data_IF_130459711122
#
_entry.id   IF_130459711122
#
_cell.length_a   1.000
_cell.length_b   1.000
_cell.length_c   1.000
_cell.angle_alpha   90.00
_cell.angle_beta   90.00
_cell.angle_gamma   90.00
#
_symmetry.space_group_name_H-M   'P 1'
#
loop_
_entity.id
_entity.type
_entity.pdbx_description
1 polymer ?
#
# COMPACT_ATOMS: atom_id res chain seq x y z
N UNK A 1 -16.91 -20.25 1.42
CA UNK A 1 -16.90 -18.55 1.61
C UNK A 1 -17.79 -18.01 1.33
N UNK A 2 -19.35 -18.14 1.42
CA UNK A 2 -20.55 -17.44 1.43
C UNK A 2 -20.76 -17.11 2.95
N UNK A 3 -20.02 -17.54 3.98
CA UNK A 3 -20.82 -17.17 5.49
C UNK A 3 -19.73 -15.82 6.08
N UNK A 4 -18.36 -15.25 5.93
CA UNK A 4 -17.68 -14.24 6.42
C UNK A 4 -18.30 -13.30 6.05
N UNK A 5 -18.65 -12.66 5.45
CA UNK A 5 -19.25 -11.79 4.70
C UNK A 5 -20.67 -11.10 5.62
N UNK A 6 -21.40 -12.81 5.78
CA UNK A 6 -22.83 -12.57 6.73
C UNK A 6 -22.42 -11.87 7.65
N UNK A 7 -21.63 -12.36 8.39
CA UNK A 7 -20.88 -11.98 10.06
C UNK A 7 -20.44 -10.77 10.19
N UNK A 8 -19.66 -10.09 8.99
CA UNK A 8 -19.49 -8.59 8.96
C UNK A 8 -20.52 -7.92 8.81
N UNK A 9 -21.77 -7.86 8.47
CA UNK A 9 -22.95 -7.50 8.32
C UNK A 9 -23.22 -6.57 9.50
N UNK A 10 -23.00 -7.41 10.86
CA UNK A 10 -22.85 -7.15 12.14
C UNK A 10 -22.15 -5.85 12.42
N UNK A 11 -21.04 -5.54 11.88
CA UNK A 11 -19.78 -4.61 12.17
C UNK A 11 -19.86 -3.49 11.59
N UNK A 12 -20.88 -3.54 10.35
CA UNK A 12 -21.01 -2.42 9.69
C UNK A 12 -22.57 -1.43 10.06
N UNK A 13 -22.23 -0.03 10.39
CA UNK A 13 -23.45 0.81 10.85
C UNK A 13 -24.42 0.33 10.52
N UNK A 14 -25.58 0.75 11.65
CA UNK A 14 -26.79 0.41 10.89
C UNK A 14 -27.94 1.39 10.55
N UNK A 15 -27.13 2.35 9.76
CA UNK A 15 -27.50 3.60 8.94
C UNK A 15 -28.68 3.41 7.38
N UNK A 16 -28.68 2.39 7.55
CA UNK A 16 -29.87 1.51 6.15
C UNK A 16 -28.83 0.40 5.72
N UNK A 17 -29.74 -0.76 5.34
CA UNK A 17 -29.24 -1.31 4.45
C UNK A 17 -28.80 -1.26 3.33
N UNK A 18 -27.63 -0.61 2.84
CA UNK A 18 -27.04 -0.33 1.63
C UNK A 18 -25.46 -0.62 1.39
N UNK A 19 -24.86 -1.31 2.56
CA UNK A 19 -23.91 -1.73 2.00
C UNK A 19 -23.42 -2.67 0.93
N UNK A 20 -22.29 -2.33 0.52
CA UNK A 20 -22.18 -3.18 -0.86
C UNK A 20 -20.52 -4.08 -1.03
N UNK A 21 -20.74 -5.01 -1.06
CA UNK A 21 -19.11 -5.83 -0.79
C UNK A 21 -18.59 -4.91 -2.30
N UNK A 22 -17.27 -4.51 -1.57
CA UNK A 22 -16.03 -4.28 -2.83
C UNK A 22 -15.48 -5.68 -2.77
N UNK A 23 -15.71 -6.02 -4.27
CA UNK A 23 -14.67 -7.54 -4.74
C UNK A 23 -13.18 -6.95 -5.18
N UNK A 24 -12.78 -6.14 -5.32
CA UNK A 24 -11.65 -5.63 -6.01
C UNK A 24 -10.72 -5.43 -4.62
N UNK A 25 -10.04 -6.53 -4.12
CA UNK A 25 -8.89 -7.08 -3.01
C UNK A 25 -8.42 -7.96 -2.80
N UNK A 26 -7.34 -8.08 -2.78
CA UNK A 26 -6.12 -9.20 -2.56
C UNK A 26 -6.24 -9.87 -1.24
N UNK A 27 -6.75 -9.22 -0.41
CA UNK A 27 -6.45 -9.28 1.38
C UNK A 27 -7.15 -10.19 1.99
N UNK A 28 -7.70 -11.09 3.23
CA UNK A 28 -7.92 -11.35 3.95
C UNK A 28 -9.12 -10.85 4.88
N UNK A 29 -9.55 -9.26 4.25
CA UNK A 29 -10.18 -8.35 5.30
C UNK A 29 -11.45 -8.24 3.92
N UNK A 30 -12.55 -8.05 4.80
CA UNK A 30 -13.70 -8.04 3.75
C UNK A 30 -13.95 -6.22 3.57
N UNK A 31 -13.96 -5.77 2.52
CA UNK A 31 -14.29 -3.90 1.94
C UNK A 31 -15.89 -4.16 2.04
N UNK A 32 -16.52 -2.92 1.94
CA UNK A 32 -17.60 -2.78 2.45
C UNK A 32 -17.85 -1.64 1.95
N UNK A 33 -18.76 -0.81 0.86
CA UNK A 33 -19.10 0.60 0.04
C UNK A 33 -20.53 1.04 0.61
N UNK A 34 -20.69 2.10 1.07
CA UNK A 34 -21.97 2.55 1.50
C UNK A 34 -22.58 2.83 0.44
N UNK A 35 -24.09 2.75 0.47
CA UNK A 35 -25.30 3.38 -1.21
C UNK A 35 -24.51 4.82 -1.56
N UNK A 36 -24.72 5.19 -0.45
CA UNK A 36 -24.24 6.75 -1.23
C UNK A 36 -22.61 6.71 -2.07
N UNK A 37 -21.78 5.89 -1.58
CA UNK A 37 -20.51 5.87 -2.13
C UNK A 37 -19.19 6.59 -1.10
N UNK A 38 -19.81 6.75 -0.32
CA UNK A 38 -19.35 8.21 0.37
C UNK A 38 -18.24 7.38 1.86
N UNK A 39 -18.86 6.43 1.56
CA UNK A 39 -17.69 5.58 2.88
C UNK A 39 -17.44 4.04 2.74
N UNK A 40 -16.45 3.74 3.52
CA UNK A 40 -15.79 2.01 3.07
C UNK A 40 -15.81 1.82 4.29
N UNK A 41 -15.92 0.32 4.79
CA UNK A 41 -16.07 -0.05 6.02
C UNK A 41 -14.72 -1.42 5.83
N UNK A 42 -13.43 -1.55 5.86
CA UNK A 42 -12.64 -2.87 6.23
C UNK A 42 -13.29 -3.32 7.63
N UNK A 43 -13.42 -4.90 7.50
CA UNK A 43 -13.81 -5.70 8.05
C UNK A 43 -12.69 -6.43 8.29
N UNK A 44 -12.26 -7.28 9.51
CA UNK A 44 -11.34 -7.98 9.80
C UNK A 44 -12.11 -9.27 10.56
N UNK A 45 -11.76 -10.29 10.61
CA UNK A 45 -12.18 -11.44 11.97
C UNK A 45 -11.54 -11.29 12.98
N UNK A 46 -11.58 -11.52 14.12
CA UNK A 46 -11.66 -11.43 15.86
C UNK A 46 -9.28 -11.25 15.67
N UNK A 47 -9.28 -12.85 15.14
CA UNK A 47 -8.02 -12.69 15.26
C UNK A 47 -6.86 -11.88 14.37
N UNK A 48 -7.70 -10.90 13.81
CA UNK A 48 -7.16 -10.37 12.91
C UNK A 48 -7.19 -8.69 13.66
N UNK A 49 -8.09 -8.41 14.46
CA UNK A 49 -8.53 -7.07 14.83
C UNK A 49 -7.43 -6.13 15.14
N UNK A 50 -5.99 -6.58 15.93
CA UNK A 50 -5.22 -5.71 16.28
C UNK A 50 -4.39 -5.35 14.86
N UNK A 51 -4.57 -6.09 13.87
CA UNK A 51 -3.78 -5.55 12.35
C UNK A 51 -4.59 -4.29 11.83
N UNK A 52 -6.20 -4.45 12.34
CA UNK A 52 -7.27 -3.25 11.54
C UNK A 52 -7.24 -2.46 12.37
N UNK A 53 -6.75 -2.39 13.39
CA UNK A 53 -6.65 -1.41 14.86
C UNK A 53 -5.48 -0.67 14.56
N UNK A 54 -3.94 -0.77 14.01
CA UNK A 54 -3.31 -0.48 13.61
C UNK A 54 -3.22 0.18 12.42
N UNK A 55 -3.92 0.43 11.29
CA UNK A 55 -4.51 0.60 10.10
C UNK A 55 -5.59 1.81 10.69
N UNK A 56 -6.06 1.57 11.15
CA UNK A 56 -6.72 3.01 12.14
C UNK A 56 -6.07 4.12 12.44
N UNK A 57 -4.93 3.66 13.31
CA UNK A 57 -4.04 4.26 14.50
C UNK A 57 -3.23 5.65 13.16
N UNK A 58 -2.91 4.15 12.14
CA UNK A 58 -2.12 5.31 11.01
C UNK A 58 -3.02 5.92 10.16
N UNK A 59 -3.66 5.71 9.78
CA UNK A 59 -5.09 7.02 9.11
C UNK A 59 -5.42 8.22 10.02
N UNK A 60 -5.44 7.57 10.85
CA UNK A 60 -5.81 8.95 11.75
C UNK A 60 -4.51 9.49 12.28
N UNK A 61 -2.97 9.30 12.32
CA UNK A 61 -1.99 9.65 12.55
C UNK A 61 -1.79 10.67 11.22
N UNK A 62 -2.14 10.19 10.18
CA UNK A 62 -1.93 10.47 8.66
C UNK A 62 -2.93 11.80 8.40
N UNK A 63 -3.79 11.85 8.98
CA UNK A 63 -4.95 12.93 9.27
C UNK A 63 -4.78 14.31 9.62
N UNK A 64 -3.51 14.19 10.41
CA UNK A 64 -2.90 14.91 10.95
C UNK A 64 -1.60 15.67 10.42
N UNK A 65 -1.25 14.90 9.34
CA UNK A 65 0.21 15.61 9.37
C UNK A 65 -0.17 16.61 7.50
N UNK A 66 -0.87 17.08 6.97
CA UNK A 66 -1.54 17.14 5.97
C UNK A 66 -1.35 16.75 4.42
N UNK A 67 -1.56 15.21 4.77
CA UNK A 67 -1.30 14.31 3.57
C UNK A 67 -2.61 14.44 3.28
N UNK A 68 -3.17 14.06 1.99
CA UNK A 68 -4.51 13.50 1.54
C UNK A 68 -4.77 12.22 1.85
N UNK A 69 -6.01 11.92 2.59
CA UNK A 69 -6.44 10.63 2.85
C UNK A 69 -7.76 10.10 3.10
N UNK A 70 -8.09 9.19 3.92
CA UNK A 70 -9.42 8.57 4.01
C UNK A 70 -9.23 9.18 5.58
N UNK A 71 -10.38 9.99 6.27
CA UNK A 71 -10.82 10.34 7.68
C UNK A 71 -11.35 9.06 8.54
N UNK A 72 -11.12 8.74 9.55
CA UNK A 72 -11.58 7.37 10.18
C UNK A 72 -13.09 8.13 11.02
N UNK A 73 -14.41 7.47 10.65
CA UNK A 73 -15.16 8.00 10.80
C UNK A 73 -16.32 6.96 12.44
N UNK A 74 -15.55 5.73 12.07
CA UNK A 74 -15.90 4.95 13.17
C UNK A 74 -15.11 3.31 13.49
N UNK A 75 -15.31 2.99 14.28
CA UNK A 75 -14.34 1.72 14.97
C UNK A 75 -15.24 0.70 15.72
N UNK A 76 -15.53 -0.39 15.40
CA UNK A 76 -16.67 -1.13 15.83
C UNK A 76 -16.08 -2.81 16.24
N UNK A 77 -16.38 -2.85 17.27
CA UNK A 77 -15.59 -4.56 17.70
C UNK A 77 -16.61 -5.34 18.22
N UNK A 78 -16.81 -6.46 17.96
CA UNK A 78 -17.98 -7.42 18.09
C UNK A 78 -17.22 -9.10 18.24
N UNK A 79 -17.75 -10.34 18.58
CA UNK A 79 -17.23 -11.58 18.75
C UNK A 79 -16.59 -11.98 17.18
N UNK A 80 -17.45 -11.42 15.97
CA UNK A 80 -16.91 -11.54 14.76
C UNK A 80 -15.99 -11.05 14.26
N UNK A 81 -15.25 -9.61 14.78
CA UNK A 81 -13.98 -9.04 14.69
C UNK A 81 -14.35 -7.88 14.63
N UNK A 82 -13.92 -7.02 13.97
CA UNK A 82 -13.70 -5.48 14.17
C UNK A 82 -13.61 -4.63 12.54
N UNK A 83 -14.41 -3.81 13.00
CA UNK A 83 -14.73 -3.14 11.58
C UNK A 83 -14.00 -1.69 11.55
N UNK A 84 -12.98 -1.21 10.55
CA UNK A 84 -13.24 0.06 10.53
C UNK A 84 -13.71 0.91 9.35
N UNK A 85 -14.68 1.95 9.77
CA UNK A 85 -15.33 2.75 9.24
C UNK A 85 -14.20 4.12 8.66
N UNK A 86 -14.15 4.37 7.04
CA UNK A 86 -13.91 5.23 6.78
C UNK A 86 -14.42 6.58 6.03
N UNK A 87 -14.27 7.94 5.77
CA UNK A 87 -14.84 8.40 4.93
C UNK A 87 -13.52 7.97 3.35
N UNK A 88 -14.77 7.93 2.10
CA UNK A 88 -13.93 7.62 0.74
C UNK A 88 -13.17 8.66 0.31
N UNK A 89 -11.96 8.75 -0.17
CA UNK A 89 -11.31 9.69 -0.67
C UNK A 89 -12.00 9.54 -2.27
N UNK A 90 -12.32 10.53 -2.49
CA UNK A 90 -13.45 11.05 -3.87
C UNK A 90 -12.71 10.88 -5.49
N UNK A 91 -12.62 10.16 -5.94
CA UNK A 91 -11.81 10.33 -7.46
C UNK A 91 -11.86 8.48 -8.23
N UNK A 92 -10.74 8.20 -8.42
CA UNK A 92 -10.61 7.53 -9.39
C UNK A 92 -9.10 7.07 -9.40
N UNK A 93 -8.90 5.38 -8.67
CA UNK A 93 -7.55 4.80 -8.47
C UNK A 93 -6.89 4.83 -9.64
N UNK A 94 -5.29 5.15 -9.48
CA UNK A 94 -5.00 5.15 -10.43
C UNK A 94 -4.37 4.36 -11.36
N UNK A 95 -4.75 3.38 -11.08
CA UNK A 95 -4.75 1.75 -11.86
C UNK A 95 -6.03 2.27 -13.23
N UNK A 96 -6.78 2.48 -12.77
CA UNK A 96 -7.93 2.54 -13.56
C UNK A 96 -8.15 3.55 -14.84
N UNK A 97 -6.89 4.58 -14.43
CA UNK A 97 -6.95 5.77 -16.04
C UNK A 97 -5.99 5.34 -17.12
N UNK A 98 -6.48 5.27 -17.85
CA UNK A 98 -5.99 5.13 -19.51
C UNK A 98 -4.35 5.83 -19.31
N UNK A 99 -3.48 4.86 -19.64
CA UNK A 99 -2.08 5.37 -19.65
C UNK A 99 -2.10 7.07 -20.23
N UNK A 100 -2.83 7.55 -20.96
CA UNK A 100 -2.26 9.05 -20.97
C UNK A 100 -2.67 9.76 -19.99
N UNK A 101 -3.64 9.11 -19.44
CA UNK A 101 -4.29 10.43 -17.97
C UNK A 101 -3.12 9.83 -16.87
N UNK A 102 -2.73 8.63 -17.27
CA UNK A 102 -1.53 8.41 -15.75
C UNK A 102 -0.58 9.38 -16.30
N UNK A 103 -0.19 9.40 -17.39
CA UNK A 103 1.18 10.68 -17.80
C UNK A 103 0.95 11.74 -17.36
N UNK A 104 -0.32 12.21 -17.46
CA UNK A 104 -0.45 13.86 -17.20
C UNK A 104 -0.48 13.86 -15.36
N UNK A 105 -1.18 12.60 -14.86
CA UNK A 105 -0.58 12.89 -13.65
C UNK A 105 0.62 12.16 -12.70
N UNK A 106 1.27 11.76 -13.63
CA UNK A 106 2.53 11.15 -13.17
C UNK A 106 3.63 12.73 -12.41
N UNK A 107 3.24 13.68 -12.73
CA UNK A 107 3.92 14.44 -12.20
C UNK A 107 3.20 15.18 -10.49
N UNK A 108 1.71 15.34 -10.82
CA UNK A 108 1.16 15.27 -9.56
C UNK A 108 1.75 14.33 -8.33
N UNK A 109 1.36 12.79 -9.02
CA UNK A 109 1.81 11.56 -8.43
C UNK A 109 2.99 11.85 -7.58
N UNK A 110 4.01 12.41 -8.25
CA UNK A 110 5.45 12.25 -7.58
C UNK A 110 5.53 13.76 -6.63
N UNK A 111 5.02 14.53 -6.75
CA UNK A 111 4.66 15.67 -6.03
C UNK A 111 4.07 15.46 -4.29
N UNK A 112 2.88 15.02 -4.52
CA UNK A 112 2.42 13.92 -3.65
C UNK A 112 2.79 13.03 -2.94
N UNK A 113 3.90 12.03 -3.53
CA UNK A 113 4.75 11.01 -2.85
C UNK A 113 5.87 11.74 -1.77
N UNK A 114 6.66 12.68 -2.65
CA UNK A 114 7.27 13.66 -2.21
C UNK A 114 7.25 14.20 -0.82
N UNK A 115 5.63 14.82 -1.19
CA UNK A 115 5.28 15.20 0.10
C UNK A 115 4.92 14.66 1.44
N UNK A 116 4.62 13.51 0.88
CA UNK A 116 4.47 12.39 1.99
C UNK A 116 5.78 11.78 2.48
N UNK A 117 6.76 11.17 1.54
CA UNK A 117 8.10 11.29 2.12
C UNK A 117 8.82 12.31 2.45
N UNK A 118 8.60 13.56 2.92
CA UNK A 118 8.88 14.57 3.16
C UNK A 118 8.62 14.90 4.57
N UNK A 119 7.50 14.65 5.33
CA UNK A 119 7.21 14.48 6.81
C UNK A 119 8.62 14.25 7.63
N UNK A 120 8.49 14.46 8.52
CA UNK A 120 9.63 14.43 9.48
C UNK A 120 9.28 12.81 10.23
N UNK A 121 10.30 11.97 9.70
CA UNK A 121 10.02 10.67 9.71
C UNK A 121 10.70 10.61 11.75
N UNK A 122 11.33 11.33 12.42
CA UNK A 122 11.45 11.31 13.74
C UNK A 122 10.09 11.79 14.44
N UNK A 123 9.50 12.42 13.75
CA UNK A 123 7.62 12.53 14.87
C UNK A 123 6.65 11.38 13.71
N UNK A 124 7.19 10.32 13.16
CA UNK A 124 6.26 9.18 12.75
C UNK A 124 6.44 8.27 13.99
N UNK A 125 5.19 7.85 14.62
CA UNK A 125 5.07 6.66 15.42
C UNK A 125 5.46 4.97 14.79
N UNK A 126 5.02 5.18 13.72
CA UNK A 126 5.01 3.95 12.99
C UNK A 126 6.60 3.54 12.52
N UNK A 127 7.15 2.59 12.33
CA UNK A 127 7.83 1.38 11.45
C UNK A 127 7.45 0.49 10.87
N UNK A 128 7.75 0.40 9.75
CA UNK A 128 7.91 -0.69 8.37
C UNK A 128 9.11 -1.09 8.10
N UNK A 129 10.35 -0.65 8.96
CA UNK A 129 11.92 -0.86 8.49
C UNK A 129 12.11 -2.23 8.27
N UNK A 130 13.49 -2.32 7.46
CA UNK A 130 13.78 -3.48 6.60
C UNK A 130 14.33 -4.49 7.96
N UNK A 131 14.51 -4.15 9.02
CA UNK A 131 14.49 -5.03 10.10
C UNK A 131 13.59 -6.13 10.57
N UNK A 132 12.30 -5.36 10.69
CA UNK A 132 10.49 -5.92 10.32
C UNK A 132 10.48 -6.23 9.48
N UNK A 133 10.39 -6.00 8.16
CA UNK A 133 10.11 -6.21 6.49
C UNK A 133 11.20 -7.91 6.38
N UNK A 134 11.63 -7.83 6.57
CA UNK A 134 13.04 -8.89 7.18
C UNK A 134 12.41 -10.02 7.48
N UNK A 135 12.15 -9.31 8.93
CA UNK A 135 11.88 -10.19 10.15
C UNK A 135 10.30 -11.15 9.34
N UNK A 136 9.33 -10.07 9.25
CA UNK A 136 8.41 -11.09 8.39
C UNK A 136 8.46 -11.63 7.38
N UNK A 137 9.38 -11.52 6.55
CA UNK A 137 9.54 -12.61 5.51
C UNK A 137 9.65 -13.62 5.68
N UNK A 138 11.04 -13.98 6.81
CA UNK A 138 11.63 -14.77 7.05
C UNK A 138 10.32 -15.82 7.94
N UNK A 139 9.09 -15.31 8.47
CA UNK A 139 8.50 -16.12 9.15
C UNK A 139 7.05 -16.33 8.41
N UNK A 140 6.46 -15.50 7.38
CA UNK A 140 6.00 -16.14 5.90
C UNK A 140 6.39 -16.99 5.23
N UNK A 141 8.01 -17.19 4.95
CA UNK A 141 8.70 -18.15 4.26
C UNK A 141 8.59 -19.22 4.95
N UNK A 142 8.87 -19.27 6.21
CA UNK A 142 9.02 -20.33 6.98
C UNK A 142 7.71 -21.23 7.84
N UNK A 143 6.75 -20.41 7.43
CA UNK A 143 5.25 -21.29 7.40
C UNK A 143 4.91 -21.36 6.15
N UNK A 144 5.41 -21.32 5.04
CA UNK A 144 4.79 -21.91 3.61
C UNK A 144 3.92 -20.77 3.13
N UNK A 145 3.50 -19.78 3.51
CA UNK A 145 2.42 -18.78 3.75
C UNK A 145 2.80 -17.75 2.38
N UNK A 146 3.82 -17.95 1.60
CA UNK A 146 4.07 -16.79 0.29
C UNK A 146 3.01 -17.17 -0.98
N UNK A 147 2.22 -16.34 -0.71
CA UNK A 147 1.16 -16.44 -2.18
C UNK A 147 2.43 -16.10 -3.53
N UNK A 148 1.79 -17.04 -4.29
CA UNK A 148 3.27 -16.90 -5.42
C UNK A 148 2.38 -16.02 -6.42
N UNK A 149 0.99 -15.52 -6.20
CA UNK A 149 0.69 -14.64 -7.63
C UNK A 149 1.42 -13.55 -7.48
N UNK A 150 1.79 -12.58 -6.04
CA UNK A 150 2.05 -11.54 -5.87
C UNK A 150 3.34 -11.50 -5.99
N UNK A 151 4.15 -12.89 -6.53
CA UNK A 151 5.64 -12.44 -7.46
C UNK A 151 5.74 -12.24 -8.66
N UNK A 152 6.75 -11.56 -8.89
CA UNK A 152 7.47 -11.15 -10.23
C UNK A 152 7.23 -12.47 -11.46
N UNK A 153 6.66 -12.81 -12.46
CA UNK A 153 6.05 -14.07 -12.67
C UNK A 153 7.34 -14.94 -13.06
N UNK A 154 8.73 -14.37 -13.12
CA UNK A 154 9.60 -15.19 -13.50
C UNK A 154 10.13 -15.78 -12.31
N UNK A 155 9.34 -15.30 -11.00
CA UNK A 155 9.93 -16.27 -9.59
C UNK A 155 8.41 -16.70 -9.06
N UNK A 156 7.28 -16.96 -9.88
CA UNK A 156 6.63 -17.76 -9.52
C UNK A 156 7.23 -19.00 -9.33
N UNK A 157 7.96 -19.72 -10.20
CA UNK A 157 7.95 -21.22 -9.84
C UNK A 157 9.26 -21.28 -9.19
N UNK A 158 9.75 -20.60 -8.29
CA UNK A 158 11.25 -20.45 -7.37
C UNK A 158 10.54 -20.52 -6.07
N UNK A 159 11.35 -21.55 -5.69
CA UNK A 159 11.13 -21.71 -3.99
C UNK A 159 11.59 -20.44 -3.13
N UNK A 160 10.29 -19.73 -2.25
CA UNK A 160 10.41 -18.95 -1.19
C UNK A 160 11.51 -18.74 -0.42
N UNK A 161 12.12 -19.76 0.11
CA UNK A 161 13.37 -20.30 0.77
C UNK A 161 14.88 -19.58 0.08
N UNK A 162 14.82 -20.20 -1.41
CA UNK A 162 15.46 -19.61 -2.19
C UNK A 162 15.55 -17.98 -2.61
N UNK A 163 14.44 -17.64 -2.55
CA UNK A 163 14.10 -15.75 -3.02
C UNK A 163 14.80 -15.12 -2.16
N UNK A 164 14.70 -15.52 -0.67
CA UNK A 164 14.73 -14.79 0.31
C UNK A 164 16.21 -14.98 1.04
N UNK A 165 16.76 -16.62 0.78
CA UNK A 165 18.59 -16.58 0.35
C UNK A 165 19.19 -15.67 -0.68
N UNK A 166 18.39 -15.07 -1.50
CA UNK A 166 19.41 -14.08 -2.95
C UNK A 166 19.20 -13.43 -1.88
N UNK A 167 18.72 -12.16 -1.12
CA UNK A 167 17.98 -11.36 -0.71
C UNK A 167 19.14 -10.65 0.51
N UNK A 168 19.56 -11.95 1.47
CA UNK A 168 20.34 -11.91 2.63
C UNK A 168 21.26 -11.59 2.62
N UNK A 169 22.04 -11.75 1.23
CA UNK A 169 23.55 -11.43 1.18
C UNK A 169 23.82 -9.48 1.02
N UNK A 170 22.45 -9.26 0.74
CA UNK A 170 22.52 -7.12 0.30
C UNK A 170 21.85 -6.41 1.98
N UNK A 171 21.28 -7.53 3.00
CA UNK A 171 20.65 -6.63 4.06
C UNK A 171 21.71 -5.25 4.45
N UNK A 172 22.65 -5.88 5.06
CA UNK A 172 23.61 -4.88 5.53
C UNK A 172 24.03 -3.75 4.82
N UNK A 173 23.58 -4.31 3.29
CA UNK A 173 23.88 -2.64 2.67
C UNK A 173 22.71 -2.10 2.77
N UNK A 174 21.44 -2.46 2.34
CA UNK A 174 19.86 -2.34 2.79
C UNK A 174 19.50 -1.32 3.70
N UNK A 175 19.93 -2.24 4.84
CA UNK A 175 20.19 -1.21 6.37
C UNK A 175 20.81 -0.09 6.49
N UNK A 176 21.83 -0.27 5.87
CA UNK A 176 22.64 1.40 5.89
C UNK A 176 22.59 2.60 4.99
N UNK A 177 21.57 1.85 3.51
CA UNK A 177 20.75 3.02 3.06
C UNK A 177 19.48 3.29 3.85
N UNK A 178 18.81 2.36 3.83
CA UNK A 178 17.68 3.08 4.89
C UNK A 178 17.80 3.79 6.35
N UNK A 179 19.30 3.72 6.78
CA UNK A 179 19.72 4.54 7.70
C UNK A 179 19.83 6.22 7.48
N UNK A 180 20.67 5.73 6.24
CA UNK A 180 21.00 7.43 6.07
C UNK A 180 19.91 8.22 5.50
N UNK A 181 18.86 7.41 4.53
CA UNK A 181 17.23 7.97 3.96
C UNK A 181 16.30 7.82 4.11
N UNK A 182 15.99 7.48 5.50
CA UNK A 182 14.89 7.08 5.78
C UNK A 182 13.59 8.38 5.85
N UNK A 183 12.21 7.72 4.90
CA UNK A 183 11.50 8.57 4.94
C UNK A 183 9.87 7.94 5.83
N UNK A 184 9.10 8.79 5.90
CA UNK A 184 7.58 8.33 5.96
C UNK A 184 7.08 7.83 4.88
N UNK A 185 6.98 5.78 4.75
CA UNK A 185 6.27 5.83 3.68
C UNK A 185 5.20 5.57 4.04
N UNK A 186 4.22 4.89 2.65
CA UNK A 186 2.79 4.66 2.61
C UNK A 186 2.82 3.14 2.72
N UNK A 187 4.22 2.06 2.56
CA UNK A 187 4.34 0.73 2.96
C UNK A 187 3.62 -0.10 1.93
N UNK A 188 2.75 0.35 1.09
CA UNK A 188 2.09 -0.27 -0.08
C UNK A 188 1.52 0.74 -1.28
N UNK A 189 2.41 1.21 -1.64
CA UNK A 189 2.39 2.37 -3.01
C UNK A 189 2.39 1.80 -4.41
N UNK A 190 1.41 0.60 -4.38
CA UNK A 190 0.92 0.69 -5.56
C UNK A 190 -0.05 1.53 -6.26
N UNK A 191 -0.49 1.26 -7.54
CA UNK A 191 -1.25 2.68 -8.29
C UNK A 191 -3.06 2.64 -7.73
N UNK A 192 -3.14 1.08 -7.59
CA UNK A 192 -5.04 1.28 -6.76
C UNK A 192 -4.87 2.16 -5.55
N UNK A 193 -3.09 2.28 -5.04
CA UNK A 193 -3.85 2.74 -3.80
C UNK A 193 -3.64 4.60 -3.75
N UNK A 194 -3.65 4.91 -5.20
CA UNK A 194 -3.34 6.19 -5.19
C UNK A 194 -4.83 6.88 -6.08
N UNK A 195 -5.18 7.50 -5.12
CA UNK A 195 -6.54 8.20 -5.82
C UNK A 195 -6.30 9.73 -6.31
N UNK A 196 -6.51 9.89 -7.73
CA UNK A 196 -6.91 10.95 -8.49
C UNK A 196 -8.14 11.70 -8.62
N UNK A 197 -8.13 12.85 -8.59
CA UNK A 197 -9.21 13.84 -8.99
C UNK A 197 -9.35 13.69 -10.84
N UNK A 198 -10.63 13.41 -11.32
CA UNK A 198 -10.91 12.95 -12.61
C UNK A 198 -10.93 13.66 -13.06
N UNK A 199 -10.93 15.10 -12.88
CA UNK A 199 -10.89 16.61 -13.65
C UNK A 199 -9.71 17.08 -13.78
N UNK A 200 -8.62 17.26 -12.99
CA UNK A 200 -7.40 17.73 -12.62
C UNK A 200 -6.46 16.47 -12.76
N UNK A 201 -6.35 15.25 -12.46
CA UNK A 201 -5.49 14.27 -12.39
C UNK A 201 -4.38 14.88 -11.27
N UNK A 202 -4.81 15.71 -10.52
CA UNK A 202 -3.97 15.56 -9.11
C UNK A 202 -4.56 14.14 -8.02
N UNK A 203 -3.63 14.25 -6.95
CA UNK A 203 -3.21 13.16 -6.16
C UNK A 203 -4.89 13.69 -5.31
N UNK A 204 -5.99 12.88 -4.98
CA UNK A 204 -6.75 13.15 -3.98
C UNK A 204 -6.82 12.41 -2.68
N UNK A 205 -5.88 11.49 -2.23
CA UNK A 205 -5.03 10.96 -1.67
C UNK A 205 -5.03 9.41 -1.68
N UNK A 206 -4.19 8.84 -0.63
CA UNK A 206 -3.64 7.60 -0.38
C UNK A 206 -4.52 7.51 0.00
N UNK A 207 -5.18 5.63 -0.08
CA UNK A 207 -5.70 4.68 0.47
C UNK A 207 -5.03 3.20 0.75
N UNK A 208 -5.50 2.32 1.93
CA UNK A 208 -4.53 0.98 2.17
C UNK A 208 -3.36 1.16 2.89
N UNK A 209 -3.27 2.64 4.08
CA UNK A 209 -2.54 3.16 5.44
C UNK A 209 -2.22 2.20 6.15
N UNK A 210 -2.13 0.70 6.31
CA UNK A 210 -2.16 -0.34 7.17
C UNK A 210 -0.43 -0.45 7.24
N UNK A 211 0.21 -0.13 6.36
CA UNK A 211 1.75 -0.71 6.53
C UNK A 211 2.48 0.89 6.41
N UNK A 212 1.68 2.00 6.76
CA UNK A 212 2.46 2.99 6.79
C UNK A 212 3.55 3.46 7.78
N UNK A 213 4.46 3.91 7.87
CA UNK A 213 5.61 4.01 8.51
C UNK A 213 6.74 4.50 8.20
N UNK A 214 7.87 4.91 8.79
CA UNK A 214 9.31 4.63 8.90
C UNK A 214 9.73 3.79 7.70
N UNK A 215 9.90 4.10 6.92
CA UNK A 215 11.18 3.41 5.88
C UNK A 215 12.20 3.45 4.49
N UNK A 216 13.19 3.11 3.91
CA UNK A 216 13.89 3.21 2.81
C UNK A 216 12.44 4.02 2.08
N UNK A 217 12.74 5.10 1.37
CA UNK A 217 12.26 5.62 0.00
C UNK A 217 11.66 4.42 -1.21
N UNK A 218 12.66 3.23 -1.46
CA UNK A 218 12.29 2.67 -2.62
C UNK A 218 11.23 1.49 -1.80
N UNK A 219 11.13 1.31 -0.89
CA UNK A 219 10.17 0.53 -0.12
C UNK A 219 8.70 0.57 -0.60
N UNK A 220 8.73 2.22 -0.96
CA UNK A 220 7.01 2.27 -1.97
C UNK A 220 7.38 3.00 -3.40
N UNK A 221 8.69 3.36 -3.70
CA UNK A 221 9.19 3.33 -5.28
C UNK A 221 9.01 2.19 -6.14
N UNK A 222 9.68 1.18 -5.62
CA UNK A 222 9.56 0.03 -6.44
C UNK A 222 8.50 -0.12 -6.75
N UNK A 223 7.13 -0.53 -5.49
CA UNK A 223 5.70 -0.90 -5.96
C UNK A 223 4.85 0.07 -6.86
N UNK A 224 5.25 1.16 -6.98
CA UNK A 224 4.64 2.12 -7.74
C UNK A 224 5.41 2.51 -8.81
N UNK A 225 6.85 2.15 -9.35
CA UNK A 225 6.86 1.78 -10.65
C UNK A 225 6.99 0.21 -11.34
N UNK A 226 6.60 -1.00 -10.44
CA UNK A 226 6.22 -1.81 -10.93
C UNK A 226 4.94 -2.00 -11.49
N UNK A 227 3.62 -1.29 -10.26
CA UNK A 227 2.36 -1.58 -10.62
C UNK A 227 2.51 -0.62 -12.01
N UNK A 228 2.93 0.86 -12.36
CA UNK A 228 3.03 1.38 -13.31
C UNK A 228 3.48 1.27 -14.49
N UNK A 229 4.77 -0.09 -14.69
CA UNK A 229 4.66 -0.28 -16.08
C UNK A 229 3.93 -1.31 -16.64
N UNK A 230 3.00 -1.79 -15.82
CA UNK A 230 1.97 -2.41 -16.38
C UNK A 230 0.61 -1.77 -16.85
N UNK A 231 0.69 -0.59 -16.77
CA UNK A 231 -0.23 0.53 -17.38
C UNK A 231 0.48 1.27 -18.25
N UNK A 232 1.63 1.44 -18.70
CA UNK A 232 2.20 1.77 -19.64
C UNK A 232 2.12 1.31 -21.08
N UNK A 233 2.42 1.91 -22.18
CA UNK A 233 2.04 1.28 -23.55
C UNK A 233 3.80 0.39 -23.92
N UNK A 234 4.54 0.92 -23.42
CA UNK A 234 5.82 0.09 -23.75
C UNK A 234 7.05 0.67 -22.75
N UNK A 235 8.14 -0.36 -22.64
CA UNK A 235 9.43 -0.40 -21.95
C UNK A 235 10.03 1.12 -22.14
N UNK A 236 9.97 1.58 -23.14
CA UNK A 236 10.49 2.73 -23.11
C UNK A 236 9.92 4.17 -22.75
N UNK A 237 8.64 4.12 -22.68
CA UNK A 237 7.56 4.80 -22.25
C UNK A 237 7.80 4.62 -20.25
N UNK A 238 7.73 3.07 -19.98
CA UNK A 238 7.72 3.01 -18.55
C UNK A 238 9.58 3.87 -17.89
N UNK A 239 10.72 3.48 -18.95
CA UNK A 239 12.31 4.08 -18.37
C UNK A 239 11.83 5.73 -18.62
N UNK A 240 11.23 6.22 -19.38
CA UNK A 240 11.42 7.71 -19.27
C UNK A 240 10.31 8.18 -18.43
N UNK A 241 9.33 7.48 -18.16
CA UNK A 241 8.04 7.94 -16.43
C UNK A 241 9.21 7.66 -15.32
N UNK A 242 9.91 6.76 -15.08
CA UNK A 242 10.69 6.62 -14.40
C UNK A 242 11.52 7.52 -14.00
N UNK A 243 12.61 8.00 -15.02
CA UNK A 243 13.24 9.34 -15.02
C UNK A 243 12.86 10.63 -14.82
N UNK A 244 11.47 10.71 -15.18
CA UNK A 244 10.77 11.85 -15.30
C UNK A 244 10.22 12.55 -13.86
N UNK A 245 10.33 10.78 -13.31
CA UNK A 245 9.51 10.89 -12.00
C UNK A 245 10.77 11.16 -11.07
N UNK A 246 12.04 10.58 -11.09
CA UNK A 246 13.00 10.93 -10.06
C UNK A 246 13.61 12.36 -10.42
N UNK A 247 13.20 12.67 -11.08
CA UNK A 247 13.86 14.07 -11.15
C UNK A 247 12.87 14.63 -10.44
N UNK A 248 11.59 14.67 -10.87
CA UNK A 248 10.22 15.24 -9.83
C UNK A 248 10.68 15.55 -8.64
N UNK A 249 10.67 13.92 -7.97
CA UNK A 249 10.84 13.69 -6.67
C UNK A 249 12.19 14.18 -6.26
N UNK A 250 13.02 14.10 -6.87
CA UNK A 250 14.48 14.65 -6.54
C UNK A 250 15.42 13.62 -6.05
N UNK A 251 15.43 12.46 -6.94
CA UNK A 251 16.22 11.06 -5.85
C UNK A 251 17.22 10.55 -7.67
N UNK A 252 18.02 10.04 -6.88
CA UNK A 252 18.76 9.25 -8.08
C UNK A 252 18.42 7.76 -7.95
N UNK A 253 18.14 6.99 -9.05
CA UNK A 253 17.66 5.87 -9.67
C UNK A 253 18.67 5.19 -9.21
N UNK A 254 18.65 3.91 -7.97
CA UNK A 254 19.17 2.71 -7.82
C UNK A 254 18.39 1.68 -8.10
N UNK A 255 18.39 1.00 -9.15
CA UNK A 255 18.23 0.12 -9.71
C UNK A 255 18.08 -1.74 -8.59
N UNK A 256 19.46 -1.20 -7.92
CA UNK A 256 19.72 -2.23 -6.74
C UNK A 256 19.06 -2.37 -5.90
N UNK A 257 18.85 -1.29 -5.60
CA UNK A 257 18.16 -1.09 -4.11
C UNK A 257 16.64 -1.03 -4.75
N UNK A 258 15.79 -0.20 -5.81
CA UNK A 258 14.51 -0.59 -6.26
C UNK A 258 14.04 -1.95 -5.85
N UNK A 259 14.89 -3.07 -6.95
CA UNK A 259 14.53 -4.77 -7.40
C UNK A 259 14.80 -4.82 -6.00
N UNK A 260 15.44 -5.12 -5.01
CA UNK A 260 15.56 -5.39 -3.48
C UNK A 260 14.46 -5.32 -3.03
N UNK A 261 13.69 -4.09 -2.71
CA UNK A 261 12.00 -3.70 -2.29
C UNK A 261 11.15 -4.74 -3.21
N UNK A 262 11.48 -4.70 -4.45
CA UNK A 262 10.47 -5.08 -5.22
C UNK A 262 10.12 -6.73 -5.09
N UNK A 263 11.81 -7.38 -4.68
CA UNK A 263 11.16 -8.99 -4.30
C UNK A 263 10.94 -8.90 -2.86
N UNK A 264 11.32 -8.24 -2.60
CA UNK A 264 11.25 -8.30 -0.37
C UNK A 264 9.74 -8.33 0.05
N UNK A 265 9.18 -7.44 -0.90
CA UNK A 265 7.54 -7.36 -0.51
C UNK A 265 6.80 -8.08 -0.77
N UNK A 266 6.66 -8.88 -1.45
CA UNK A 266 5.74 -10.53 -1.73
C UNK A 266 5.92 -11.30 -1.29
N UNK A 267 7.23 -11.06 -0.41
CA UNK A 267 7.38 -12.60 0.58
C UNK A 267 7.05 -11.81 2.19
N UNK A 268 6.61 -10.94 2.24
CA UNK A 268 6.34 -9.96 3.72
C UNK A 268 4.24 -10.49 3.72
N UNK A 269 3.75 -10.73 2.55
CA UNK A 269 2.18 -11.50 2.53
C UNK A 269 1.95 -12.30 2.91
N UNK A 270 1.51 -12.64 3.95
CA UNK A 270 1.18 -14.20 4.38
C UNK A 270 0.73 -15.06 6.01
#
# INVERSE_FOLDING_TARGET
>A
MSDVSSAFRTLLPADGDGWEPVTDGESAASVFRSADGKRYAKCVPAGHTASLETERDRADWLGTQDVPGPRVLDWRVNPAGAALVTSAVEGVPADRVPAAALRTAWGPIADAVRHLHGLSASQCPYTRDLTLMFATARDVVARGAVDSEFLPVEQQGTDPDELLARLTPQLAQRLAQEAAETVVCHGDLCLPNIVLDPDTLTVSGFIDLGRLGRADPYADLALLFATARETWDDEAQAAAAEDAFAVRYGITLDRGRERFYLHLDPLTWG
#
